data_IF_319006117202
#
_entry.id   IF_319006117202
#
_cell.length_a   1.000
_cell.length_b   1.000
_cell.length_c   1.000
_cell.angle_alpha   90.00
_cell.angle_beta   90.00
_cell.angle_gamma   90.00
#
_symmetry.space_group_name_H-M   'P 1'
#
loop_
_entity.id
_entity.type
_entity.pdbx_description
1 polymer ?
#
# COMPACT_ATOMS: atom_id res chain seq x y z
N UNK A 1 43.21 9.42 57.31
CA UNK A 1 44.01 7.84 56.67
C UNK A 1 43.12 7.48 56.16
N UNK A 2 43.48 6.96 55.07
CA UNK A 2 42.49 6.40 53.71
C UNK A 2 42.85 4.39 54.56
N UNK A 3 42.54 3.48 54.33
CA UNK A 3 42.49 2.63 53.15
C UNK A 3 41.30 1.92 52.96
N UNK A 4 40.89 1.51 51.39
CA UNK A 4 40.02 1.06 51.13
C UNK A 4 39.39 -0.36 51.53
N UNK A 5 38.47 -0.85 51.28
CA UNK A 5 37.94 -2.45 50.70
C UNK A 5 36.52 -2.36 49.61
N UNK A 6 37.05 -2.56 47.86
CA UNK A 6 36.12 -2.72 47.18
C UNK A 6 34.60 -3.25 47.48
N UNK A 7 33.81 -2.70 47.24
CA UNK A 7 32.42 -3.79 47.00
C UNK A 7 32.44 -3.97 45.81
N UNK A 8 32.26 -5.24 45.17
CA UNK A 8 32.67 -6.21 43.84
C UNK A 8 31.34 -5.62 42.99
N UNK A 9 31.47 -4.94 41.67
CA UNK A 9 30.41 -4.95 40.74
C UNK A 9 30.44 -6.02 40.34
N UNK A 10 29.47 -6.69 40.06
CA UNK A 10 29.30 -8.55 40.06
C UNK A 10 28.10 -8.40 39.59
N UNK A 11 26.97 -7.78 39.21
CA UNK A 11 24.97 -7.91 39.61
C UNK A 11 25.13 -7.28 38.23
N UNK A 12 25.43 -6.40 37.30
CA UNK A 12 25.40 -5.64 36.40
C UNK A 12 25.28 -6.66 35.00
N UNK A 13 25.09 -7.55 34.63
CA UNK A 13 25.85 -8.50 33.65
C UNK A 13 24.81 -9.32 33.34
N UNK A 14 24.03 -9.88 34.01
CA UNK A 14 22.99 -11.17 33.96
C UNK A 14 21.46 -10.95 33.31
N UNK A 15 21.02 -9.77 33.57
CA UNK A 15 19.69 -9.60 32.94
C UNK A 15 19.70 -8.42 31.52
N UNK A 16 20.63 -9.31 30.61
CA UNK A 16 20.46 -8.28 29.53
C UNK A 16 18.56 -8.40 28.83
N UNK A 17 17.91 -7.68 29.46
CA UNK A 17 16.34 -7.87 29.01
C UNK A 17 16.40 -7.73 27.44
N UNK A 18 15.97 -8.44 26.69
CA UNK A 18 15.68 -8.55 25.31
C UNK A 18 14.88 -7.14 25.18
N UNK A 19 15.13 -6.09 25.21
CA UNK A 19 14.31 -5.12 24.79
C UNK A 19 14.26 -5.71 23.80
N UNK A 20 13.52 -6.57 22.92
CA UNK A 20 13.60 -6.52 21.56
C UNK A 20 12.57 -5.20 21.02
N UNK A 21 13.26 -4.36 20.96
CA UNK A 21 12.83 -3.01 19.86
C UNK A 21 11.90 -3.96 19.08
N UNK A 22 10.63 -3.83 18.65
CA UNK A 22 10.33 -4.33 17.36
C UNK A 22 10.54 -2.91 16.10
N UNK A 23 11.55 -3.45 15.37
CA UNK A 23 11.66 -2.25 14.57
C UNK A 23 10.68 -2.11 13.95
N UNK A 24 10.09 -1.24 14.04
CA UNK A 24 8.95 -1.26 12.97
C UNK A 24 9.31 -1.01 11.87
N UNK A 25 9.93 -1.71 10.79
CA UNK A 25 10.31 -1.99 9.63
C UNK A 25 9.39 -1.99 8.72
N UNK A 26 10.06 -0.32 7.77
CA UNK A 26 8.96 0.02 6.34
C UNK A 26 9.11 -1.18 5.91
N UNK A 27 7.92 -1.50 5.09
CA UNK A 27 7.56 -2.29 4.19
C UNK A 27 7.50 -1.74 2.99
N UNK A 28 8.28 -2.86 1.52
CA UNK A 28 8.14 -1.80 0.50
C UNK A 28 6.90 -2.94 -0.06
N UNK A 29 6.19 -2.67 -0.75
CA UNK A 29 4.84 -3.15 -1.74
C UNK A 29 5.53 -2.54 -2.83
N UNK A 30 5.31 -3.14 -4.10
CA UNK A 30 5.95 -2.55 -5.56
C UNK A 30 4.97 -2.85 -6.59
N UNK A 31 4.57 -1.95 -7.05
CA UNK A 31 3.81 -1.78 -7.83
C UNK A 31 3.86 -2.47 -9.44
N UNK A 32 3.40 -2.76 -9.86
CA UNK A 32 3.99 -3.54 -11.05
C UNK A 32 2.99 -3.67 -12.43
N UNK A 33 2.58 -2.48 -12.59
CA UNK A 33 1.65 -1.92 -13.40
C UNK A 33 2.21 -1.48 -14.65
N UNK A 34 3.43 -0.79 -14.25
CA UNK A 34 4.31 -0.43 -15.69
C UNK A 34 4.78 -1.41 -16.32
N UNK A 35 5.21 -2.75 -15.95
CA UNK A 35 5.43 -4.29 -16.48
C UNK A 35 4.89 -4.24 -17.74
N UNK A 36 3.10 -4.79 -16.80
CA UNK A 36 1.99 -5.25 -18.12
C UNK A 36 2.12 -3.89 -19.14
N UNK A 37 2.32 -2.76 -18.86
CA UNK A 37 2.26 -1.35 -19.96
C UNK A 37 3.30 -2.39 -21.13
N UNK A 38 4.22 -2.29 -20.50
CA UNK A 38 5.22 -2.70 -21.27
C UNK A 38 5.06 -3.84 -22.11
N UNK A 39 4.37 -5.05 -21.83
CA UNK A 39 4.21 -6.25 -22.11
C UNK A 39 2.57 -5.98 -23.13
N UNK A 40 1.49 -5.35 -22.53
CA UNK A 40 0.71 -5.00 -23.68
C UNK A 40 1.15 -4.63 -24.71
N UNK A 41 2.19 -3.35 -24.65
CA UNK A 41 2.88 -2.52 -26.11
C UNK A 41 3.11 -3.38 -26.90
N UNK A 42 4.22 -4.67 -26.69
CA UNK A 42 4.74 -5.76 -27.38
C UNK A 42 4.02 -6.54 -27.89
N UNK A 43 2.42 -6.78 -27.56
CA UNK A 43 1.49 -8.10 -27.96
C UNK A 43 1.98 -9.42 -27.76
N UNK A 44 3.01 -9.34 -26.80
CA UNK A 44 3.19 -11.72 -26.30
C UNK A 44 3.44 -11.12 -24.94
N UNK A 45 4.15 -12.13 -24.55
CA UNK A 45 4.37 -12.10 -22.94
C UNK A 45 5.71 -11.84 -22.45
N UNK A 46 6.50 -10.51 -23.24
CA UNK A 46 7.40 -10.03 -22.85
C UNK A 46 7.04 -8.60 -22.17
N UNK A 47 7.64 -7.97 -20.94
CA UNK A 47 8.27 -8.85 -19.98
C UNK A 47 6.94 -9.35 -19.91
N UNK A 48 7.29 -10.78 -19.00
CA UNK A 48 6.70 -11.50 -18.31
C UNK A 48 6.07 -10.85 -16.89
N UNK A 49 4.88 -10.55 -16.31
CA UNK A 49 4.36 -10.20 -15.72
C UNK A 49 4.91 -11.52 -14.03
N UNK A 50 4.55 -12.26 -14.46
CA UNK A 50 4.18 -13.11 -13.25
C UNK A 50 5.61 -13.33 -12.84
N UNK A 51 6.70 -13.47 -13.97
CA UNK A 51 7.92 -14.12 -13.73
C UNK A 51 8.97 -12.52 -12.89
N UNK A 52 8.30 -11.37 -13.57
CA UNK A 52 8.87 -10.03 -13.26
C UNK A 52 8.24 -10.21 -11.05
N UNK A 53 6.97 -9.98 -10.77
CA UNK A 53 6.59 -10.24 -9.86
C UNK A 53 7.31 -11.27 -8.84
N UNK A 54 7.49 -12.68 -9.19
CA UNK A 54 8.36 -13.50 -8.31
C UNK A 54 9.83 -12.85 -7.96
N UNK A 55 10.07 -12.48 -9.19
CA UNK A 55 11.78 -11.84 -9.01
C UNK A 55 11.73 -10.55 -8.04
N UNK A 56 11.10 -9.39 -8.24
CA UNK A 56 10.48 -8.60 -6.97
C UNK A 56 10.65 -9.24 -5.88
N UNK A 57 9.60 -10.26 -5.08
CA UNK A 57 9.55 -10.62 -4.05
C UNK A 57 10.88 -11.70 -3.74
N UNK A 58 11.17 -12.15 -4.12
CA UNK A 58 12.75 -12.83 -4.08
C UNK A 58 13.93 -11.78 -3.76
N UNK A 59 13.80 -10.31 -4.24
CA UNK A 59 14.85 -9.62 -4.16
C UNK A 59 14.13 -8.57 -3.19
N UNK A 60 13.16 -9.20 -2.20
CA UNK A 60 13.12 -8.85 -0.63
C UNK A 60 11.94 -7.76 -0.68
N UNK A 61 10.67 -7.59 -1.64
CA UNK A 61 9.78 -6.44 -1.63
C UNK A 61 8.87 -7.75 -0.58
N UNK A 62 7.78 -7.06 0.37
CA UNK A 62 6.69 -7.42 1.15
C UNK A 62 5.72 -7.70 0.65
N UNK A 63 5.45 -7.03 -0.57
CA UNK A 63 4.36 -7.42 -1.28
C UNK A 63 4.19 -6.54 -2.75
N UNK A 64 3.23 -7.08 -3.45
CA UNK A 64 3.08 -7.11 -5.31
C UNK A 64 2.09 -5.57 -4.77
N UNK A 65 1.95 -4.45 -5.84
CA UNK A 65 0.68 -3.75 -5.58
C UNK A 65 0.10 -3.55 -7.58
N UNK A 66 -1.31 -4.16 -7.72
CA UNK A 66 -1.64 -4.02 -9.17
C UNK A 66 -2.76 -2.97 -9.10
N UNK A 67 -3.02 -2.36 -10.34
CA UNK A 67 -4.29 -1.79 -10.00
C UNK A 67 -4.87 -2.31 -11.79
N UNK A 68 -5.67 -3.11 -11.58
CA UNK A 68 -6.50 -3.24 -12.62
C UNK A 68 -7.28 -3.02 -13.53
N UNK A 69 -7.70 -2.35 -14.26
CA UNK A 69 -8.33 -0.37 -14.29
C UNK A 69 -9.13 -1.40 -15.70
N UNK A 70 -10.99 -0.70 -15.63
CA UNK A 70 -11.96 -1.76 -16.30
C UNK A 70 -11.41 -1.50 -17.95
N UNK A 71 -10.54 -1.14 -18.52
CA UNK A 71 -10.04 -0.78 -20.13
C UNK A 71 -9.08 -1.97 -20.17
N UNK A 72 -8.58 -2.18 -18.86
CA UNK A 72 -7.10 -3.35 -19.07
C UNK A 72 -5.96 -3.32 -19.73
N UNK A 73 -5.68 -1.65 -19.79
CA UNK A 73 -4.68 -0.85 -20.61
C UNK A 73 -3.01 -1.30 -20.19
N UNK A 74 -2.95 -1.22 -18.88
CA UNK A 74 -2.40 -2.47 -18.35
C UNK A 74 -2.33 -3.72 -17.68
N UNK A 75 -2.55 -3.63 -16.29
CA UNK A 75 -2.80 -5.02 -15.41
C UNK A 75 -4.14 -5.12 -15.90
N UNK A 76 -4.79 -6.78 -16.31
CA UNK A 76 -6.10 -7.55 -16.92
C UNK A 76 -6.26 -7.94 -15.97
N UNK A 77 -7.39 -8.14 -15.62
CA UNK A 77 -8.02 -9.26 -14.97
C UNK A 77 -7.59 -10.46 -14.34
N UNK A 78 -7.60 -11.00 -15.92
CA UNK A 78 -6.82 -12.25 -15.36
C UNK A 78 -4.82 -12.24 -15.05
N UNK A 79 -4.36 -10.94 -15.09
CA UNK A 79 -3.00 -10.97 -13.75
C UNK A 79 -3.45 -10.83 -12.55
N UNK A 80 -4.30 -10.24 -12.15
CA UNK A 80 -4.78 -10.19 -10.51
C UNK A 80 -5.11 -11.80 -10.57
N UNK A 81 -5.93 -12.75 -11.08
CA UNK A 81 -6.43 -14.16 -11.07
C UNK A 81 -4.80 -15.31 -10.84
N UNK A 82 -4.16 -14.95 -11.74
CA UNK A 82 -2.62 -15.62 -12.22
C UNK A 82 -1.66 -15.31 -10.78
N UNK A 83 -1.30 -14.01 -10.64
CA UNK A 83 -1.02 -13.37 -9.15
C UNK A 83 -1.05 -14.20 -7.95
N UNK A 84 -2.58 -13.98 -7.69
CA UNK A 84 -3.18 -14.55 -6.43
C UNK A 84 -2.23 -15.70 -6.17
N UNK A 85 -2.43 -16.67 -7.28
CA UNK A 85 -1.96 -18.09 -7.12
C UNK A 85 -0.38 -18.34 -6.93
N UNK A 86 0.63 -17.42 -7.01
CA UNK A 86 1.87 -17.29 -7.28
C UNK A 86 2.75 -16.68 -6.50
N UNK A 87 1.67 -15.43 -5.71
CA UNK A 87 2.16 -14.30 -5.09
C UNK A 87 2.23 -14.89 -3.11
N UNK A 88 3.28 -14.89 -2.67
CA UNK A 88 3.72 -15.62 -1.11
C UNK A 88 3.68 -14.57 -0.54
N UNK A 89 3.87 -13.31 -0.51
CA UNK A 89 3.78 -11.93 0.20
C UNK A 89 2.48 -10.75 0.04
N UNK A 90 2.26 -9.91 0.38
CA UNK A 90 0.92 -9.18 0.35
C UNK A 90 0.87 -8.74 -1.11
N UNK A 91 -0.35 -9.72 -1.39
CA UNK A 91 -1.17 -9.06 -3.02
C UNK A 91 -1.80 -7.97 -2.35
N UNK A 92 -1.75 -6.34 -3.11
CA UNK A 92 -2.91 -5.36 -2.94
C UNK A 92 -3.22 -5.13 -4.50
N UNK A 93 -4.70 -4.82 -4.26
CA UNK A 93 -5.07 -4.70 -5.17
C UNK A 93 -6.04 -3.28 -5.08
N UNK A 94 -5.59 -1.88 -6.10
CA UNK A 94 -6.01 -0.92 -6.35
C UNK A 94 -6.95 -0.62 -7.34
N UNK A 95 -8.07 0.12 -7.00
CA UNK A 95 -8.97 0.62 -7.56
C UNK A 95 -10.17 1.36 -7.58
N UNK A 96 -11.09 1.59 -8.46
CA UNK A 96 -12.46 3.05 -8.16
C UNK A 96 -13.37 1.73 -7.72
N UNK A 97 -14.16 1.50 -6.67
CA UNK A 97 -15.13 0.14 -6.17
C UNK A 97 -16.93 0.20 -6.97
N UNK A 98 -16.40 0.40 -8.14
CA UNK A 98 -17.04 0.46 -9.49
C UNK A 98 -17.53 -1.70 -9.18
N UNK A 99 -18.95 -1.90 -9.80
CA UNK A 99 -19.36 -3.66 -9.68
C UNK A 99 -18.41 -4.72 -10.10
N UNK A 100 -17.73 -4.01 -11.19
CA UNK A 100 -16.48 -4.84 -11.60
C UNK A 100 -15.67 -5.34 -11.00
N UNK A 101 -14.84 -3.84 -10.27
CA UNK A 101 -14.00 -4.34 -9.32
C UNK A 101 -13.89 -4.69 -8.28
N UNK A 102 -15.28 -4.80 -7.58
CA UNK A 102 -16.08 -6.00 -6.07
C UNK A 102 -15.62 -7.03 -6.32
N UNK A 103 -16.62 -7.14 -8.08
CA UNK A 103 -16.34 -8.48 -8.40
C UNK A 103 -15.17 -9.21 -8.66
N UNK A 104 -14.34 -8.72 -9.14
CA UNK A 104 -12.96 -9.17 -9.11
C UNK A 104 -12.30 -9.23 -7.79
N UNK A 105 -12.42 -7.97 -6.61
CA UNK A 105 -11.97 -8.08 -5.58
C UNK A 105 -12.18 -9.78 -4.53
N UNK A 106 -13.67 -9.56 -4.75
CA UNK A 106 -14.26 -10.70 -4.26
C UNK A 106 -13.92 -12.32 -4.55
N UNK A 107 -14.04 -12.29 -5.65
CA UNK A 107 -13.60 -13.68 -6.64
C UNK A 107 -11.66 -13.33 -6.33
N UNK A 108 -10.80 -13.06 -5.87
CA UNK A 108 -9.99 -12.79 -5.87
C UNK A 108 -9.30 -12.89 -4.65
N UNK A 109 -9.41 -12.34 -3.84
CA UNK A 109 -9.34 -12.83 -2.14
C UNK A 109 -7.96 -12.10 -1.48
N UNK A 110 -7.45 -10.83 -1.90
CA UNK A 110 -6.20 -10.30 -2.14
C UNK A 110 -5.45 -9.95 -0.27
N UNK A 111 -4.61 -9.97 -0.22
CA UNK A 111 -4.41 -9.35 1.20
C UNK A 111 -4.60 -8.38 1.87
N UNK A 112 -4.42 -7.16 0.64
CA UNK A 112 -5.30 -5.70 0.95
C UNK A 112 -6.01 -5.42 -0.22
N UNK A 113 -7.07 -4.34 -0.15
CA UNK A 113 -7.56 -3.76 -0.92
C UNK A 113 -7.45 -2.11 -1.08
N UNK A 114 -6.97 -1.76 -2.03
CA UNK A 114 -6.97 -0.05 -1.61
C UNK A 114 -7.57 0.59 -2.71
N UNK A 115 -8.48 1.24 -2.04
CA UNK A 115 -9.88 2.30 -3.05
C UNK A 115 -9.07 3.72 -3.10
N UNK A 116 -9.24 3.65 -4.61
CA UNK A 116 -8.88 4.68 -5.51
C UNK A 116 -9.95 5.51 -6.01
N UNK A 117 -9.83 6.91 -6.06
CA UNK A 117 -11.54 7.67 -6.66
C UNK A 117 -11.06 7.81 -8.75
N UNK A 118 -10.64 6.85 -8.76
CA UNK A 118 -10.31 7.28 -10.30
C UNK A 118 -11.21 7.21 -11.22
N UNK A 119 -11.68 7.98 -12.52
CA UNK A 119 -12.16 7.80 -13.36
C UNK A 119 -12.01 7.09 -14.31
N UNK A 120 -12.35 6.57 -15.34
CA UNK A 120 -12.62 5.56 -15.68
C UNK A 120 -11.32 5.30 -17.12
N UNK A 121 -11.24 6.91 -17.79
CA UNK A 121 -10.60 7.64 -18.44
C UNK A 121 -9.23 7.95 -18.39
N UNK A 122 -9.41 8.19 -16.34
CA UNK A 122 -7.85 8.86 -15.88
C UNK A 122 -6.73 8.08 -16.20
N UNK A 123 -5.76 9.12 -16.49
CA UNK A 123 -3.99 8.16 -16.85
C UNK A 123 -3.80 7.57 -16.11
N UNK A 124 -4.03 8.28 -14.60
CA UNK A 124 -3.16 8.13 -12.72
C UNK A 124 -4.48 8.43 -12.05
N UNK A 125 -4.56 7.86 -10.92
CA UNK A 125 -4.76 8.39 -9.64
C UNK A 125 -4.22 10.15 -9.31
N UNK A 126 -4.84 11.06 -9.55
CA UNK A 126 -4.30 12.21 -9.44
C UNK A 126 -5.25 13.28 -8.38
N UNK A 127 -5.92 12.59 -7.69
CA UNK A 127 -6.71 13.13 -6.14
C UNK A 127 -6.94 11.92 -5.16
N UNK A 128 -7.18 12.21 -4.33
CA UNK A 128 -7.37 11.65 -3.21
C UNK A 128 -9.33 11.50 -2.61
N UNK A 129 -9.87 10.50 -2.66
CA UNK A 129 -10.86 10.17 -2.06
C UNK A 129 -11.24 11.63 -1.27
N UNK A 130 -12.35 12.43 -1.29
CA UNK A 130 -13.44 12.99 -0.79
C UNK A 130 -14.18 12.08 0.62
N UNK A 131 -13.01 11.92 1.69
CA UNK A 131 -13.77 11.07 2.66
C UNK A 131 -15.02 11.59 3.26
N UNK A 132 -15.07 12.71 3.70
CA UNK A 132 -15.81 13.30 3.83
C UNK A 132 -17.46 13.32 3.68
N UNK A 133 -17.54 13.82 1.99
CA UNK A 133 -18.36 13.56 0.99
C UNK A 133 -19.12 12.43 0.90
N UNK A 134 -18.06 11.05 0.92
CA UNK A 134 -18.43 9.98 0.36
C UNK A 134 -18.46 8.83 1.32
N UNK A 135 -18.50 9.48 3.28
CA UNK A 135 -18.03 8.85 4.25
C UNK A 135 -19.27 7.44 4.18
N UNK A 136 -20.55 7.70 4.23
CA UNK A 136 -21.16 6.68 4.01
C UNK A 136 -21.60 5.02 3.16
N UNK A 137 -20.57 5.85 1.65
CA UNK A 137 -20.15 4.76 0.48
C UNK A 137 -19.32 4.31 0.72
N UNK A 138 -17.77 4.82 1.44
CA UNK A 138 -16.88 4.18 1.75
C UNK A 138 -16.99 3.15 2.78
N UNK A 139 -17.77 3.99 3.66
CA UNK A 139 -18.17 2.74 5.22
C UNK A 139 -18.56 1.64 4.50
N UNK A 140 -19.50 1.72 3.35
CA UNK A 140 -20.35 0.81 2.88
C UNK A 140 -19.58 -0.82 2.44
N UNK A 141 -18.19 -0.38 1.38
CA UNK A 141 -17.74 -0.85 0.75
C UNK A 141 -15.87 -0.96 1.76
N UNK A 142 -16.04 -0.74 2.64
CA UNK A 142 -14.69 -0.89 3.56
C UNK A 142 -15.40 -2.09 4.28
N UNK A 143 -16.65 -2.14 5.14
CA UNK A 143 -17.39 -3.01 5.76
C UNK A 143 -17.12 -4.52 4.75
N UNK A 144 -17.87 -3.94 3.68
CA UNK A 144 -18.12 -5.40 2.16
C UNK A 144 -16.93 -6.05 2.52
N UNK A 145 -15.54 -5.81 2.47
CA UNK A 145 -14.39 -6.23 2.09
C UNK A 145 -13.48 -6.56 3.65
N UNK A 146 -14.14 -5.62 4.74
CA UNK A 146 -13.30 -6.54 5.82
C UNK A 146 -14.42 -7.86 6.61
N UNK A 147 -15.37 -7.95 6.15
CA UNK A 147 -16.43 -8.69 6.44
C UNK A 147 -15.74 -10.58 5.55
N UNK A 148 -14.75 -10.23 4.96
CA UNK A 148 -14.51 -11.25 4.25
C UNK A 148 -13.15 -11.20 4.29
N UNK A 149 -12.65 -10.37 5.62
CA UNK A 149 -10.92 -10.70 6.01
C UNK A 149 -10.27 -10.07 5.33
N UNK A 150 -10.45 -9.42 4.32
CA UNK A 150 -9.31 -8.15 3.40
C UNK A 150 -9.38 -7.05 4.02
N UNK A 151 -7.77 -7.14 3.86
CA UNK A 151 -7.13 -5.36 4.55
C UNK A 151 -8.01 -4.29 3.67
N UNK A 152 -8.30 -3.38 4.16
CA UNK A 152 -8.69 -2.07 3.40
C UNK A 152 -7.70 -1.11 3.50
N UNK A 153 -7.53 -0.17 2.77
CA UNK A 153 -6.45 0.84 2.38
C UNK A 153 -7.32 2.18 1.62
N UNK A 154 -7.43 3.43 1.88
CA UNK A 154 -8.21 4.51 1.51
C UNK A 154 -7.08 5.44 0.78
N UNK A 155 -6.83 5.46 -0.62
CA UNK A 155 -5.97 6.80 -0.76
C UNK A 155 -6.96 8.06 -0.73
N UNK A 156 -5.63 8.96 -0.02
CA UNK A 156 -6.24 10.33 0.55
C UNK A 156 -5.66 11.50 0.23
N UNK A 157 -5.61 12.65 0.43
CA UNK A 157 -4.63 13.72 0.34
C UNK A 157 -3.97 13.83 1.26
N UNK A 158 -2.58 13.87 1.68
CA UNK A 158 -2.21 14.41 2.80
C UNK A 158 -3.30 15.77 3.46
N UNK A 159 -4.44 15.66 3.94
CA UNK A 159 -5.31 16.93 4.58
C UNK A 159 -5.97 15.50 5.91
N UNK A 160 -5.60 16.66 7.23
CA UNK A 160 -6.22 15.66 8.27
C UNK A 160 -7.84 15.69 8.13
N UNK A 161 -8.43 16.60 7.35
CA UNK A 161 -9.84 16.33 7.39
C UNK A 161 -10.05 15.14 6.81
N UNK A 162 -9.60 14.97 5.47
CA UNK A 162 -9.56 13.95 4.87
C UNK A 162 -8.94 12.55 5.18
N UNK A 163 -7.58 12.32 6.51
CA UNK A 163 -7.35 11.27 7.18
C UNK A 163 -8.16 11.27 8.20
N UNK A 164 -9.05 12.00 9.11
CA UNK A 164 -9.94 11.43 9.83
C UNK A 164 -11.51 11.49 9.61
N UNK A 165 -11.67 11.59 7.91
CA UNK A 165 -12.88 11.02 7.42
C UNK A 165 -12.79 9.90 7.10
N UNK A 166 -11.68 8.88 6.31
CA UNK A 166 -11.30 8.24 6.41
C UNK A 166 -11.23 6.92 7.58
N UNK A 167 -10.78 7.32 8.64
CA UNK A 167 -10.92 6.81 9.89
C UNK A 167 -12.30 6.39 10.69
N UNK A 168 -13.21 7.28 10.22
CA UNK A 168 -14.54 6.98 10.45
C UNK A 168 -15.28 5.95 9.34
N UNK A 169 -14.73 5.70 8.18
CA UNK A 169 -15.03 4.55 7.58
C UNK A 169 -14.76 3.27 8.23
N UNK A 170 -13.86 3.18 8.98
CA UNK A 170 -13.67 1.87 10.07
C UNK A 170 -12.43 1.44 9.07
N UNK A 171 -11.46 2.15 8.11
CA UNK A 171 -10.88 1.40 7.11
C UNK A 171 -10.08 0.93 8.02
N UNK A 172 -8.40 -0.29 7.46
CA UNK A 172 -7.31 -0.04 8.47
C UNK A 172 -6.17 0.46 8.41
N UNK A 173 -6.34 0.76 7.10
CA UNK A 173 -4.84 1.86 6.70
C UNK A 173 -5.20 3.22 5.76
N UNK A 174 -4.76 4.09 5.17
CA UNK A 174 -4.62 5.07 4.20
C UNK A 174 -3.37 4.82 3.61
N UNK A 175 -3.57 5.45 2.58
CA UNK A 175 -2.46 5.56 1.45
C UNK A 175 -2.31 7.17 1.10
N UNK A 176 -1.56 7.88 1.46
CA UNK A 176 -1.38 9.39 0.95
C UNK A 176 -0.60 9.49 -0.24
N UNK A 177 -1.62 10.26 -0.92
CA UNK A 177 -1.20 10.74 -2.25
C UNK A 177 0.11 11.74 -1.79
N UNK A 178 1.66 11.30 -2.36
CA UNK A 178 2.91 12.10 -2.59
C UNK A 178 3.07 12.52 -3.52
N UNK A 179 2.35 12.77 -4.45
CA UNK A 179 2.58 13.57 -6.05
C UNK A 179 3.32 15.10 -5.82
N UNK A 180 2.61 15.77 -5.18
CA UNK A 180 3.23 17.39 -4.67
C UNK A 180 4.71 16.73 -4.14
N UNK A 181 4.95 16.13 -2.82
CA UNK A 181 6.32 16.08 -2.77
C UNK A 181 7.24 15.52 -3.58
N UNK A 182 6.72 14.51 -4.27
CA UNK A 182 7.72 13.86 -5.05
C UNK A 182 8.06 15.34 -6.33
N UNK A 183 7.36 16.02 -6.84
CA UNK A 183 7.26 16.67 -8.08
C UNK A 183 8.48 18.14 -6.87
N UNK A 184 8.22 18.68 -6.06
CA UNK A 184 8.96 19.67 -5.42
C UNK A 184 10.27 18.90 -4.81
N UNK A 185 10.67 17.74 -4.68
CA UNK A 185 11.73 17.41 -3.75
C UNK A 185 12.87 17.87 -4.42
N UNK A 186 13.40 17.26 -5.28
CA UNK A 186 14.37 17.66 -6.39
C UNK A 186 14.63 19.27 -6.18
N UNK A 187 14.33 20.57 -6.18
CA UNK A 187 14.19 21.43 -6.64
C UNK A 187 13.98 22.35 -5.02
N UNK A 188 13.44 21.74 -3.60
CA UNK A 188 13.57 22.31 -2.76
C UNK A 188 12.86 21.33 -1.83
N UNK A 189 13.77 20.81 -0.66
CA UNK A 189 13.73 19.56 0.50
C UNK A 189 12.93 20.51 1.12
N UNK A 190 13.08 21.64 1.47
CA UNK A 190 12.33 21.79 2.71
C UNK A 190 10.60 22.18 2.06
N UNK A 191 10.54 23.10 1.50
CA UNK A 191 8.94 23.66 0.90
C UNK A 191 8.32 22.09 0.30
N UNK A 192 8.91 21.11 0.00
CA UNK A 192 8.53 20.09 -0.22
C UNK A 192 8.25 19.10 0.60
N UNK A 193 8.29 19.54 1.98
CA UNK A 193 7.87 18.73 3.41
C UNK A 193 7.13 20.07 4.43
N UNK A 194 6.71 21.52 3.61
CA UNK A 194 6.40 22.05 4.40
C UNK A 194 5.10 22.13 4.72
N UNK A 195 4.14 22.11 5.63
CA UNK A 195 2.79 21.68 5.96
C UNK A 195 1.57 22.76 5.02
N UNK A 196 0.91 21.88 4.62
CA UNK A 196 -0.07 22.70 3.45
C UNK A 196 -1.09 23.35 4.23
N UNK A 197 -0.76 24.90 4.25
CA UNK A 197 -1.63 25.57 5.09
C UNK A 197 -2.68 26.44 4.42
#
# INVERSE_FOLDING_TARGET
MQINHFYDYSLRSILCIFESQLIIMTALSVNVNKIATLRNARGGNVPDLIKCSLDIERFGAQGITIHPRPDERHIRYQDARDLKKVIQTELNIEGNPNEKFIALVDEVQPAQVTLVPDAVDAITSDAGWDTIKNEAYLTKIVKHFKDQGIRTSIFVDPSIEMVEGAAKTGVDRIELYTEAYAHQYPSDKQAAVAPIY
#
